data_IF_903186171546
#
_entry.id   IF_903186171546
#
_cell.length_a   1.000
_cell.length_b   1.000
_cell.length_c   1.000
_cell.angle_alpha   90.00
_cell.angle_beta   90.00
_cell.angle_gamma   90.00
#
_symmetry.space_group_name_H-M   'P 1'
#
loop_
_entity.id
_entity.type
_entity.pdbx_description
1 polymer ?
#
# COMPACT_ATOMS: atom_id res chain seq x y z
N UNK A 1 19.97 13.34 -3.13
CA UNK A 1 19.04 12.91 -2.04
C UNK A 1 19.62 11.14 -2.06
N UNK A 2 20.42 10.54 -1.02
CA UNK A 2 20.79 9.56 -1.14
C UNK A 2 19.63 8.39 -0.50
N UNK A 3 18.88 7.53 -1.40
CA UNK A 3 17.95 6.58 -1.19
C UNK A 3 18.40 5.55 0.53
N UNK A 4 17.82 5.96 1.33
CA UNK A 4 17.73 4.84 2.39
C UNK A 4 16.78 3.59 2.40
N UNK A 5 17.64 2.63 2.42
CA UNK A 5 16.63 1.32 1.84
C UNK A 5 17.24 0.43 3.77
N UNK A 6 17.63 1.11 4.44
CA UNK A 6 17.34 0.20 5.88
C UNK A 6 15.76 0.63 6.66
N UNK A 7 15.67 -0.93 7.08
CA UNK A 7 14.62 -1.34 8.06
C UNK A 7 15.00 -0.13 9.27
N UNK A 8 13.53 0.46 9.90
CA UNK A 8 13.83 0.79 11.39
C UNK A 8 12.79 0.12 11.84
N UNK A 9 13.68 1.06 13.46
CA UNK A 9 13.17 -0.39 14.44
C UNK A 9 11.74 -0.65 14.95
N UNK A 10 11.49 -1.73 15.17
CA UNK A 10 9.88 -2.02 15.09
C UNK A 10 8.74 -2.23 14.07
N UNK A 11 9.66 -1.62 12.81
CA UNK A 11 9.21 -1.90 11.35
C UNK A 11 8.69 -3.11 10.67
N UNK A 12 7.65 -3.29 10.01
CA UNK A 12 7.43 -4.59 9.80
C UNK A 12 7.80 -5.02 8.49
N UNK A 13 8.72 -6.18 8.82
CA UNK A 13 9.71 -6.60 7.39
C UNK A 13 8.71 -6.16 5.77
N UNK A 14 7.84 -6.17 5.90
CA UNK A 14 6.93 -6.39 4.69
C UNK A 14 6.45 -4.84 4.10
N UNK A 15 6.32 -3.83 5.36
CA UNK A 15 6.70 -2.48 5.11
C UNK A 15 8.00 -1.78 4.31
N UNK A 16 9.16 -2.32 5.11
CA UNK A 16 10.72 -1.73 4.99
C UNK A 16 10.34 -2.70 3.63
N UNK A 17 9.84 -3.83 2.95
CA UNK A 17 10.25 -4.00 1.49
C UNK A 17 9.63 -2.74 0.59
N UNK A 18 8.26 -2.18 0.87
CA UNK A 18 7.32 -2.17 0.13
C UNK A 18 7.91 -0.41 -0.14
N UNK A 19 8.68 -0.16 1.35
CA UNK A 19 9.92 1.36 0.82
C UNK A 19 11.05 1.30 -0.05
N UNK A 20 11.70 -0.13 -0.13
CA UNK A 20 12.52 -0.32 -1.06
C UNK A 20 12.39 -0.29 -1.91
N UNK A 21 10.86 -1.24 -2.37
CA UNK A 21 10.45 -0.65 -4.20
C UNK A 21 10.23 0.42 -4.28
N UNK A 22 9.31 1.83 -3.54
CA UNK A 22 9.31 2.80 -3.62
C UNK A 22 10.78 3.53 -3.77
N UNK A 23 11.19 3.71 -3.44
CA UNK A 23 12.86 4.17 -3.18
C UNK A 23 13.64 3.55 -4.68
N UNK A 24 12.82 2.96 -5.37
CA UNK A 24 13.81 1.97 -7.05
C UNK A 24 14.78 1.52 -6.22
N UNK A 25 14.00 0.65 -5.69
CA UNK A 25 15.52 -0.31 -5.23
C UNK A 25 15.35 -1.82 -6.78
N UNK A 26 14.30 -1.61 -7.44
CA UNK A 26 14.22 -2.38 -8.60
C UNK A 26 14.97 -1.66 -9.68
N UNK A 27 15.71 -0.57 -9.44
CA UNK A 27 16.37 -0.23 -10.42
C UNK A 27 17.58 0.05 -10.08
N UNK A 28 17.74 -0.68 -9.26
CA UNK A 28 19.54 -1.19 -8.28
C UNK A 28 20.33 -1.86 -8.76
N UNK A 29 20.90 -2.51 -10.40
CA UNK A 29 21.81 -3.71 -10.36
C UNK A 29 22.79 -3.52 -9.07
N UNK A 30 23.08 -5.01 -8.77
CA UNK A 30 24.14 -5.03 -8.34
C UNK A 30 24.45 -5.92 -8.17
N UNK A 31 25.93 -6.28 -8.36
CA UNK A 31 26.71 -7.42 -7.86
C UNK A 31 26.63 -8.21 -6.07
N UNK A 32 26.92 -9.29 -6.21
CA UNK A 32 26.89 -9.47 -4.66
C UNK A 32 27.74 -9.37 -3.71
N UNK A 33 29.15 -8.35 -4.20
CA UNK A 33 29.89 -7.67 -3.44
C UNK A 33 29.70 -6.27 -3.21
N UNK A 34 28.59 -5.79 -4.38
CA UNK A 34 28.14 -4.02 -4.14
C UNK A 34 27.00 -4.26 -3.39
N UNK A 35 25.94 -5.15 -3.18
CA UNK A 35 25.16 -5.16 -2.36
C UNK A 35 25.73 -5.67 -0.82
N UNK A 36 26.85 -6.52 -0.70
CA UNK A 36 27.44 -5.99 0.94
C UNK A 36 27.91 -4.66 1.46
N UNK A 37 27.93 -3.85 0.98
CA UNK A 37 28.77 -3.06 0.91
C UNK A 37 27.57 -2.08 0.94
N UNK A 38 26.07 -2.32 1.01
CA UNK A 38 25.19 -1.42 1.49
C UNK A 38 24.89 -2.16 3.02
N UNK A 39 25.79 -2.82 3.48
CA UNK A 39 25.38 -3.10 4.95
C UNK A 39 24.22 -3.57 5.51
N UNK A 40 24.19 -3.45 6.94
CA UNK A 40 22.47 -4.24 7.67
C UNK A 40 21.21 -3.37 7.23
N UNK A 41 20.39 -3.79 5.83
CA UNK A 41 19.41 -3.13 5.62
C UNK A 41 18.19 -3.59 6.40
N UNK A 42 18.12 -5.01 6.62
CA UNK A 42 17.26 -5.68 7.42
C UNK A 42 17.26 -5.81 9.14
N UNK A 43 18.34 -5.58 9.29
CA UNK A 43 18.72 -5.30 10.79
C UNK A 43 18.36 -6.97 10.87
N UNK A 44 18.41 -7.78 10.75
CA UNK A 44 18.36 -9.34 10.60
C UNK A 44 19.86 -9.93 9.85
N UNK A 45 20.64 -10.60 10.66
CA UNK A 45 21.16 -11.23 9.82
C UNK A 45 21.61 -11.97 8.75
N UNK A 46 20.61 -12.78 8.51
CA UNK A 46 20.47 -13.92 8.05
C UNK A 46 20.22 -13.41 6.60
N UNK A 47 18.70 -12.30 6.77
CA UNK A 47 18.29 -11.36 5.81
C UNK A 47 19.74 -10.87 5.04
N UNK A 48 20.29 -10.08 5.78
CA UNK A 48 21.51 -8.93 5.43
C UNK A 48 22.20 -10.06 4.63
N UNK A 49 23.15 -11.25 4.65
CA UNK A 49 24.17 -12.26 4.42
C UNK A 49 23.24 -12.79 3.06
N UNK A 50 22.18 -13.03 3.17
CA UNK A 50 21.49 -13.31 1.49
C UNK A 50 21.53 -12.52 0.98
N UNK A 51 21.57 -11.47 1.24
CA UNK A 51 21.31 -10.28 -0.16
C UNK A 51 22.45 -10.22 -1.01
N UNK A 52 23.69 -10.19 -0.20
CA UNK A 52 24.83 -9.94 -0.77
C UNK A 52 25.46 -11.88 -1.44
N UNK A 53 24.70 -12.50 -1.36
CA UNK A 53 24.63 -13.96 -1.73
C UNK A 53 24.74 -13.98 -3.33
N UNK A 54 25.64 -14.55 -4.22
CA UNK A 54 25.69 -15.06 -5.66
C UNK A 54 26.67 -14.09 -6.55
N UNK A 55 26.88 -14.60 -7.53
CA UNK A 55 27.96 -14.01 -8.33
C UNK A 55 26.80 -12.91 -9.39
N UNK A 56 25.73 -13.59 -9.52
CA UNK A 56 25.45 -12.29 -10.92
C UNK A 56 24.71 -11.07 -10.40
N UNK A 57 24.84 -10.07 -11.31
CA UNK A 57 24.16 -9.26 -11.59
C UNK A 57 22.36 -9.45 -11.40
N UNK A 58 22.38 -8.22 -9.92
CA UNK A 58 20.52 -8.56 -10.05
C UNK A 58 20.76 -7.27 -9.22
N UNK A 59 18.98 -6.73 -9.75
CA UNK A 59 18.51 -5.74 -8.75
C UNK A 59 18.31 -5.95 -7.35
N UNK A 60 18.81 -4.91 -6.72
CA UNK A 60 18.38 -4.86 -5.33
C UNK A 60 16.81 -5.37 -4.93
N UNK A 61 15.80 -5.01 -5.57
CA UNK A 61 14.57 -5.78 -5.34
C UNK A 61 14.75 -7.31 -5.10
N UNK A 62 15.42 -7.98 -6.68
CA UNK A 62 15.34 -9.58 -6.59
C UNK A 62 15.92 -9.80 -5.88
N UNK A 63 17.35 -9.38 -5.39
CA UNK A 63 18.09 -9.62 -3.85
C UNK A 63 17.39 -9.88 -2.97
N UNK A 64 16.46 -8.98 -2.36
CA UNK A 64 15.60 -8.83 -1.38
C UNK A 64 14.69 -9.85 -1.55
N UNK A 65 13.93 -9.92 -2.37
CA UNK A 65 12.63 -10.96 -2.50
C UNK A 65 13.78 -12.47 -2.36
N UNK A 66 14.98 -12.47 -2.89
CA UNK A 66 15.49 -14.37 -2.35
C UNK A 66 15.78 -14.07 -1.37
N UNK A 67 16.85 -13.15 -0.82
CA UNK A 67 16.50 -13.11 1.09
C UNK A 67 15.60 -13.44 1.42
N UNK A 68 14.32 -12.76 1.39
CA UNK A 68 13.21 -13.05 2.32
C UNK A 68 12.60 -14.59 2.12
N UNK A 69 12.89 -15.27 0.93
CA UNK A 69 12.02 -16.49 0.51
C UNK A 69 12.98 -17.74 1.04
N UNK A 70 14.34 -17.02 1.27
CA UNK A 70 15.49 -18.21 1.56
C UNK A 70 15.19 -17.85 3.60
N UNK A 71 14.65 -16.97 4.02
CA UNK A 71 15.05 -16.29 5.58
C UNK A 71 13.42 -17.06 5.53
N UNK A 72 12.63 -16.88 4.80
CA UNK A 72 10.90 -17.26 4.89
C UNK A 72 10.47 -17.72 4.44
N UNK A 73 10.77 -19.63 4.13
CA UNK A 73 10.02 -19.94 2.99
C UNK A 73 8.87 -20.72 2.45
N UNK A 74 7.77 -20.09 3.64
CA UNK A 74 6.87 -19.96 3.51
C UNK A 74 5.71 -18.92 4.09
N UNK A 75 4.72 -18.17 3.11
CA UNK A 75 3.99 -16.91 3.73
C UNK A 75 3.55 -16.88 4.77
N UNK A 76 3.56 -18.18 5.22
CA UNK A 76 2.62 -17.80 7.04
C UNK A 76 4.12 -17.54 7.79
N UNK A 77 5.30 -18.05 7.65
CA UNK A 77 6.48 -17.50 8.29
C UNK A 77 6.38 -16.25 8.47
N UNK A 78 6.35 -15.15 7.89
CA UNK A 78 6.15 -14.33 7.84
C UNK A 78 5.06 -13.14 8.50
N UNK A 79 5.35 -12.63 9.67
CA UNK A 79 4.40 -12.06 10.76
C UNK A 79 4.44 -10.48 10.37
N UNK A 80 2.99 -10.72 9.85
CA UNK A 80 2.35 -9.24 9.34
C UNK A 80 0.81 -9.20 9.82
N UNK A 81 1.19 -8.43 10.87
CA UNK A 81 -0.01 -8.02 11.27
C UNK A 81 -0.51 -6.87 11.57
N UNK A 82 -0.85 -6.12 10.40
CA UNK A 82 -1.13 -4.36 10.79
C UNK A 82 -2.18 -4.24 10.93
N UNK A 83 -2.16 -3.44 12.01
CA UNK A 83 -3.72 -2.82 12.74
C UNK A 83 -5.07 -2.60 11.07
N UNK A 84 -6.23 -2.04 11.63
CA UNK A 84 -6.89 -1.06 11.34
C UNK A 84 -6.79 -0.32 10.67
N UNK A 85 -7.12 -0.39 9.16
CA UNK A 85 -6.37 1.47 8.72
C UNK A 85 -7.70 2.20 8.55
N UNK A 86 -7.08 3.63 8.95
CA UNK A 86 -8.67 4.61 9.10
C UNK A 86 -8.40 5.68 7.96
N UNK A 87 -7.76 5.59 6.92
CA UNK A 87 -7.79 6.68 6.16
C UNK A 87 -7.38 5.57 4.64
N UNK A 88 -7.44 6.52 3.63
CA UNK A 88 -7.65 5.48 2.22
C UNK A 88 -6.03 5.09 2.09
N UNK A 89 -5.13 6.14 1.73
CA UNK A 89 -3.38 5.93 2.24
C UNK A 89 -3.24 4.87 2.85
N UNK A 90 -3.76 4.85 3.71
CA UNK A 90 -3.57 3.41 5.07
C UNK A 90 -3.93 2.30 4.14
N UNK A 91 -5.04 2.49 3.39
CA UNK A 91 -5.79 1.26 3.10
C UNK A 91 -5.13 0.86 1.80
N UNK A 92 -4.49 1.53 1.16
CA UNK A 92 -3.75 1.66 -0.51
C UNK A 92 -2.59 0.82 0.06
N UNK A 93 -1.45 1.66 1.30
CA UNK A 93 -0.29 0.97 1.39
C UNK A 93 -0.59 -0.34 2.16
N UNK A 94 -1.70 -0.42 2.60
CA UNK A 94 -2.24 -1.81 3.09
C UNK A 94 -1.83 -3.13 2.13
N UNK A 95 -3.11 -2.79 1.56
CA UNK A 95 -3.31 -3.43 -0.14
C UNK A 95 -1.89 -3.90 -0.84
N UNK A 96 -1.24 -2.60 -0.92
CA UNK A 96 0.59 -2.66 -1.48
C UNK A 96 1.28 -3.74 -0.75
N UNK A 97 1.34 -3.55 0.85
CA UNK A 97 1.71 -4.36 1.32
C UNK A 97 1.36 -6.05 1.41
N UNK A 98 0.23 -6.20 1.37
CA UNK A 98 -0.14 -7.65 0.43
C UNK A 98 0.41 -7.85 -0.61
N UNK A 99 0.49 -7.10 -1.77
CA UNK A 99 0.85 -7.74 -2.56
C UNK A 99 2.50 -7.83 -3.05
N UNK A 100 3.17 -7.35 -1.45
CA UNK A 100 4.85 -7.84 -1.56
C UNK A 100 5.02 -9.03 -1.59
N UNK A 101 3.85 -9.71 -0.49
CA UNK A 101 3.78 -11.42 -0.12
C UNK A 101 3.74 -12.17 -0.96
N UNK A 102 2.75 -11.52 -1.92
CA UNK A 102 2.74 -12.17 -3.30
C UNK A 102 3.77 -12.26 -4.25
N UNK A 103 4.19 -11.19 -4.05
CA UNK A 103 5.74 -10.87 -5.20
C UNK A 103 6.93 -12.25 -4.61
N UNK A 104 6.93 -11.75 -3.29
CA UNK A 104 7.96 -12.87 -3.05
C UNK A 104 7.64 -14.35 -2.88
N UNK A 105 6.45 -14.57 -2.82
CA UNK A 105 5.96 -16.27 -2.93
C UNK A 105 5.76 -16.49 -3.95
N UNK A 106 5.02 -15.77 -4.83
CA UNK A 106 5.26 -15.74 -6.24
C UNK A 106 6.71 -16.50 -7.17
N UNK A 107 6.54 -16.97 -8.57
CA UNK A 107 7.73 -17.66 -9.56
C UNK A 107 8.72 -16.63 -9.34
N UNK A 108 9.71 -16.23 -8.92
CA UNK A 108 10.63 -15.29 -9.27
C UNK A 108 11.45 -15.12 -10.56
N UNK A 109 11.83 -16.48 -11.24
CA UNK A 109 12.37 -17.01 -11.91
C UNK A 109 11.76 -16.55 -13.67
N UNK A 110 9.66 -16.75 -13.10
CA UNK A 110 8.96 -16.15 -14.32
C UNK A 110 8.78 -14.95 -14.59
N UNK A 111 9.36 -14.47 -15.95
CA UNK A 111 9.65 -12.95 -16.24
C UNK A 111 8.67 -12.17 -16.69
N UNK A 112 6.89 -13.51 -16.50
CA UNK A 112 5.55 -13.27 -16.54
C UNK A 112 5.15 -12.75 -15.50
N UNK A 113 5.55 -12.95 -14.35
CA UNK A 113 5.07 -12.54 -13.47
C UNK A 113 5.09 -11.15 -12.68
N UNK A 114 4.23 -9.83 -12.08
CA UNK A 114 4.67 -9.19 -11.94
C UNK A 114 5.47 -9.22 -10.59
N UNK A 115 6.81 -8.49 -10.57
CA UNK A 115 7.57 -7.79 -9.87
C UNK A 115 7.34 -6.75 -8.93
N UNK A 116 6.27 -5.67 -9.91
CA UNK A 116 6.00 -4.69 -9.14
C UNK A 116 4.65 -5.15 -8.52
N UNK A 117 4.29 -4.79 -6.98
CA UNK A 117 3.20 -4.81 -5.71
C UNK A 117 2.43 -4.11 -6.41
N UNK A 118 2.27 -3.00 -7.76
CA UNK A 118 0.58 -1.82 -7.92
C UNK A 118 0.38 -2.95 -9.13
N UNK A 119 1.12 -3.71 -9.68
CA UNK A 119 0.48 -4.84 -10.92
C UNK A 119 0.16 -5.64 -10.73
N UNK A 120 -0.11 -6.42 -9.11
CA UNK A 120 -0.54 -7.83 -8.70
C UNK A 120 -1.06 -7.47 -8.79
N UNK A 121 -2.55 -8.90 -9.26
CA UNK A 121 -3.59 -8.95 -9.46
C UNK A 121 -4.59 -9.57 -7.79
N UNK A 122 -5.07 -8.82 -7.41
CA UNK A 122 -6.06 -8.94 -6.17
C UNK A 122 -6.35 -9.86 -5.79
N UNK A 123 -6.25 -10.61 -4.87
CA UNK A 123 -6.89 -12.22 -4.66
C UNK A 123 -7.95 -12.41 -3.74
N UNK A 124 -8.40 -13.35 -3.61
CA UNK A 124 -9.60 -12.87 -2.96
C UNK A 124 -9.28 -13.19 -1.26
N UNK A 125 -8.14 -13.92 -0.86
CA UNK A 125 -7.41 -13.45 0.55
C UNK A 125 -7.14 -12.19 0.98
N UNK A 126 -6.35 -11.76 -0.35
CA UNK A 126 -6.18 -10.06 0.18
C UNK A 126 -7.27 -9.56 0.18
N UNK A 127 -8.32 -9.57 -0.62
CA UNK A 127 -9.39 -8.57 -0.65
C UNK A 127 -10.21 -8.36 0.47
N UNK A 128 -10.62 -9.92 0.95
CA UNK A 128 -11.18 -10.03 2.40
C UNK A 128 -10.16 -9.76 3.68
N UNK A 129 -9.14 -9.71 3.80
CA UNK A 129 -8.01 -8.86 4.14
C UNK A 129 -8.16 -7.40 4.58
N UNK A 130 -8.33 -6.38 3.19
CA UNK A 130 -8.68 -5.02 3.03
C UNK A 130 -9.88 -4.72 3.50
N UNK A 131 -11.04 -5.55 3.24
CA UNK A 131 -12.20 -5.03 3.54
C UNK A 131 -12.45 -5.52 5.18
N UNK A 132 -11.85 -6.44 6.35
CA UNK A 132 -11.95 -7.08 7.73
C UNK A 132 -11.18 -5.83 7.53
N UNK A 133 -10.43 -5.24 7.32
CA UNK A 133 -9.58 -4.06 8.25
C UNK A 133 -9.66 -2.83 8.31
N UNK A 134 -10.52 -1.99 6.91
CA UNK A 134 -11.44 -1.13 6.90
C UNK A 134 -12.43 -0.36 7.90
N UNK A 135 -12.58 0.49 7.94
CA UNK A 135 -13.56 1.82 8.06
C UNK A 135 -15.29 1.51 8.40
N UNK A 136 -15.86 1.00 9.13
CA UNK A 136 -17.53 0.56 8.25
C UNK A 136 -17.38 1.45 7.43
N UNK A 137 -17.15 2.77 7.03
CA UNK A 137 -17.77 3.53 5.71
C UNK A 137 -17.31 3.31 4.42
N UNK A 138 -15.84 2.38 4.25
CA UNK A 138 -15.22 2.17 3.49
C UNK A 138 -15.91 0.87 3.41
N UNK A 139 -15.84 0.12 4.04
CA UNK A 139 -16.10 -1.68 3.80
C UNK A 139 -17.04 -2.02 2.92
N UNK A 140 -18.31 -1.21 3.00
CA UNK A 140 -19.52 -1.09 1.97
C UNK A 140 -18.63 -0.81 0.69
N UNK A 141 -18.38 -0.06 0.67
CA UNK A 141 -18.37 0.65 -0.89
C UNK A 141 -17.17 -0.61 -1.41
N UNK A 142 -16.05 -1.05 -0.88
CA UNK A 142 -15.16 -1.92 -1.17
C UNK A 142 -15.90 -3.67 -1.36
N UNK A 143 -17.20 -3.55 -0.74
CA UNK A 143 -17.76 -5.06 -0.80
C UNK A 143 -18.30 -5.03 -1.84
N UNK A 144 -19.00 -3.87 -2.71
CA UNK A 144 -19.84 -3.48 -4.10
C UNK A 144 -18.90 -3.92 -5.32
N UNK A 145 -17.22 -3.63 -5.06
CA UNK A 145 -16.51 -3.31 -6.15
C UNK A 145 -16.39 -4.80 -6.87
N UNK A 146 -16.46 -4.37 -8.26
CA UNK A 146 -17.20 -5.97 -9.20
C UNK A 146 -15.77 -6.33 -9.52
N UNK A 147 -15.66 -7.90 -9.54
CA UNK A 147 -15.10 -8.19 -9.86
C UNK A 147 -14.93 -9.18 -11.78
N UNK A 148 -14.03 -8.31 -12.75
CA UNK A 148 -14.51 -8.74 -13.61
C UNK A 148 -13.46 -10.37 -14.20
N UNK A 149 -15.15 -10.85 -15.04
CA UNK A 149 -14.78 -12.22 -15.73
C UNK A 149 -13.75 -13.46 -14.69
N UNK A 150 -14.22 -13.37 -13.47
CA UNK A 150 -13.06 -13.77 -12.56
C UNK A 150 -11.91 -13.32 -12.15
N UNK A 151 -11.23 -12.71 -12.72
CA UNK A 151 -9.95 -11.89 -12.08
C UNK A 151 -10.51 -10.41 -11.16
N UNK A 152 -9.59 -10.63 -10.50
CA UNK A 152 -8.98 -9.30 -9.51
C UNK A 152 -8.93 -8.34 -10.18
N UNK A 153 -9.20 -7.34 -9.65
CA UNK A 153 -8.62 -5.87 -9.81
C UNK A 153 -7.06 -5.74 -9.61
N UNK A 154 -6.26 -5.41 -10.67
CA UNK A 154 -4.70 -4.98 -9.81
C UNK A 154 -4.75 -4.01 -8.39
N UNK A 155 -3.58 -3.89 -8.17
CA UNK A 155 -3.47 -3.16 -6.82
C UNK A 155 -3.33 -2.16 -7.09
N UNK A 156 -2.90 -1.39 -8.18
CA UNK A 156 -3.14 -0.52 -9.09
C UNK A 156 -4.62 0.47 -8.85
N UNK A 157 -5.65 -0.89 -9.96
CA UNK A 157 -6.81 -0.52 -10.27
C UNK A 157 -7.75 -0.26 -8.91
N UNK A 158 -7.46 -1.03 -8.03
CA UNK A 158 -7.79 -0.87 -6.28
C UNK A 158 -7.53 0.86 -5.72
N UNK A 159 -6.49 0.49 -5.58
CA UNK A 159 -6.12 1.90 -5.20
C UNK A 159 -6.42 3.18 -5.85
N UNK A 160 -6.55 3.27 -7.52
CA UNK A 160 -6.95 4.42 -8.25
C UNK A 160 -8.84 4.50 -7.70
N UNK A 161 -9.50 3.70 -7.64
CA UNK A 161 -10.76 3.94 -6.84
C UNK A 161 -11.01 4.12 -5.58
N UNK A 162 -10.19 3.76 -4.47
CA UNK A 162 -10.10 4.22 -3.36
C UNK A 162 -9.84 5.86 -3.48
N UNK A 163 -8.82 5.96 -4.41
CA UNK A 163 -8.81 7.36 -4.39
C UNK A 163 -9.88 8.56 -4.70
N UNK A 164 -10.28 8.15 -6.18
CA UNK A 164 -11.43 8.47 -6.65
C UNK A 164 -13.09 8.49 -5.16
N UNK A 165 -12.88 7.83 -4.48
CA UNK A 165 -14.34 7.06 -3.70
C UNK A 165 -13.65 8.35 -2.70
N UNK A 166 -12.70 8.95 -2.23
CA UNK A 166 -12.13 9.65 -1.60
C UNK A 166 -12.17 11.07 -1.54
N UNK A 167 -12.19 11.39 -2.95
CA UNK A 167 -12.77 12.77 -3.82
C UNK A 167 -14.18 12.98 -3.35
N UNK A 168 -15.01 11.68 -4.01
CA UNK A 168 -16.26 11.76 -4.53
C UNK A 168 -16.96 12.57 -2.72
N UNK A 169 -16.23 11.67 -1.91
CA UNK A 169 -16.56 11.80 -0.08
C UNK A 169 -16.40 13.46 -0.01
N UNK A 170 -15.15 13.80 -0.30
CA UNK A 170 -14.92 14.97 0.08
C UNK A 170 -15.44 16.24 -1.32
N UNK A 171 -16.03 15.98 -2.11
CA UNK A 171 -16.73 17.07 -3.05
C UNK A 171 -18.08 17.18 -2.23
N UNK A 172 -18.57 15.71 -1.76
CA UNK A 172 -19.89 15.65 -1.72
C UNK A 172 -19.94 16.83 0.10
N UNK A 173 -19.04 16.77 0.84
CA UNK A 173 -19.03 17.40 2.15
C UNK A 173 -18.91 18.85 1.63
N UNK A 174 -17.71 19.42 1.13
CA UNK A 174 -17.93 20.31 0.57
C UNK A 174 -19.49 20.90 -0.27
N UNK A 175 -19.99 20.75 -0.40
CA UNK A 175 -21.12 21.35 -0.96
C UNK A 175 -21.96 21.23 -0.22
N UNK A 176 -22.02 20.07 0.88
CA UNK A 176 -23.16 19.87 2.00
C UNK A 176 -22.77 21.25 2.92
N UNK A 177 -21.76 21.65 3.66
CA UNK A 177 -21.26 22.27 4.31
C UNK A 177 -21.44 23.99 3.38
N UNK A 178 -21.35 24.11 2.35
CA UNK A 178 -21.42 25.35 1.10
C UNK A 178 -23.12 25.34 1.42
N UNK A 179 -23.93 24.60 1.25
CA UNK A 179 -25.71 24.67 1.40
C UNK A 179 -25.65 24.76 2.58
N UNK A 180 -25.51 24.37 3.45
CA UNK A 180 -25.41 24.76 5.03
C UNK A 180 -25.53 26.24 5.45
N UNK A 181 -24.25 26.81 5.04
CA UNK A 181 -23.60 27.95 4.84
C UNK A 181 -24.89 29.13 4.13
N UNK A 182 -25.36 28.92 3.33
CA UNK A 182 -25.86 29.78 2.44
C UNK A 182 -27.86 29.51 2.88
N UNK A 183 -27.92 28.85 3.80
CA UNK A 183 -29.07 28.23 4.33
C UNK A 183 -29.21 29.48 6.23
N UNK A 184 -27.95 29.70 6.43
CA UNK A 184 -27.57 29.99 7.35
C UNK A 184 -27.68 31.67 7.71
N UNK A 185 -26.99 31.70 6.29
CA UNK A 185 -26.84 33.22 5.80
C UNK A 185 -28.06 33.59 5.36
N UNK A 186 -28.70 32.88 4.61
CA UNK A 186 -30.48 33.40 4.07
C UNK A 186 -31.36 33.58 5.53
N UNK A 187 -31.24 32.70 6.44
CA UNK A 187 -32.00 32.96 8.18
C UNK A 187 -31.82 33.97 9.25
N UNK A 188 -30.36 34.31 8.30
CA UNK A 188 -30.12 35.71 9.71
C UNK A 188 -30.64 36.52 8.74
N UNK A 189 -30.67 36.65 7.39
CA UNK A 189 -31.30 38.36 6.60
C UNK A 189 -32.78 38.07 7.28
N UNK A 190 -33.51 37.55 6.88
CA UNK A 190 -35.06 37.24 7.10
C UNK A 190 -34.97 37.82 9.00
N UNK A 191 -34.12 37.11 9.27
CA UNK A 191 -34.68 38.12 11.13
C UNK A 191 -34.49 38.87 11.24
N UNK A 192 -33.27 39.84 10.24
CA UNK A 192 -33.48 41.33 10.91
C UNK A 192 -34.77 42.02 9.98
N UNK A 193 -34.93 41.59 8.91
CA UNK A 193 -36.43 42.79 8.45
C UNK A 193 -37.74 42.16 9.02
N UNK A 194 -37.66 41.71 10.22
CA UNK A 194 -38.79 41.68 11.21
C UNK A 194 -38.73 42.57 12.55
N UNK A 195 -37.72 43.08 12.44
CA UNK A 195 -37.43 43.78 13.55
C UNK A 195 -37.95 45.48 13.82
N UNK A 196 -38.05 45.52 12.58
CA UNK A 196 -38.41 47.47 12.23
C UNK A 196 -39.56 47.62 12.20
N UNK A 197 -40.74 47.66 13.16
CA UNK A 197 -42.13 48.20 12.45
C UNK A 197 -42.69 48.35 14.38
N UNK A 198 -42.17 49.34 14.44
CA UNK A 198 -43.17 50.47 15.71
C UNK A 198 -42.96 51.93 15.63
#
# INVERSE_FOLDING_TARGET
MRKDFSCCPGEHVVTWLLQCWDNRASSLELEGKEAKQLGFLSREGGIDKAIGKGAPVLSLWRRLLSAMKERYPFKEDVIYRPGKWTTMEKGIQYLRELAVLEVIYGDLDNEQLPKDPDEVQCTRPMWRKLVRNAPPSCANSLAILNWKDGEGPTVHEVASQLWEYEESISSSFVLAVEKLSQEVVSSHSVGCEMGESF
#
